data_IF_849175203330
#
_entry.id   IF_849175203330
#
_cell.length_a   1.000
_cell.length_b   1.000
_cell.length_c   1.000
_cell.angle_alpha   90.00
_cell.angle_beta   90.00
_cell.angle_gamma   90.00
#
_symmetry.space_group_name_H-M   'P 1'
#
loop_
_entity.id
_entity.type
_entity.pdbx_description
1 polymer ?
#
# COMPACT_ATOMS: atom_id res chain seq x y z
N UNK A 1 -3.79 28.23 32.74
CA UNK A 1 -2.79 27.95 31.74
C UNK A 1 -2.93 26.16 30.88
N UNK A 2 -3.88 26.72 29.92
CA UNK A 2 -3.85 25.62 28.55
C UNK A 2 -3.94 25.90 27.13
N UNK A 3 -2.42 26.06 27.24
CA UNK A 3 -1.91 26.01 25.75
C UNK A 3 -2.26 24.72 25.10
N UNK A 4 -2.81 24.65 23.64
CA UNK A 4 -2.16 24.12 22.20
C UNK A 4 -3.74 23.18 22.10
N UNK A 5 -4.97 23.98 21.97
CA UNK A 5 -5.75 23.25 20.62
C UNK A 5 -4.74 22.81 19.68
N UNK A 6 -4.85 21.65 19.01
CA UNK A 6 -4.77 21.56 17.88
C UNK A 6 -5.14 20.44 17.16
N UNK A 7 -6.68 19.61 16.94
CA UNK A 7 -6.77 19.21 16.56
C UNK A 7 -6.29 18.10 15.69
N UNK A 8 -5.70 17.21 15.23
CA UNK A 8 -5.30 16.26 14.17
C UNK A 8 -6.70 15.49 14.15
N UNK A 9 -7.36 16.27 13.70
CA UNK A 9 -8.63 15.32 13.01
C UNK A 9 -8.41 14.91 11.62
N UNK A 10 -7.26 14.32 11.41
CA UNK A 10 -7.02 13.79 9.71
C UNK A 10 -7.48 12.29 10.20
N UNK A 11 -9.27 12.32 9.52
CA UNK A 11 -9.33 11.29 8.97
C UNK A 11 -8.62 10.07 8.98
N UNK A 12 -9.37 9.14 10.45
CA UNK A 12 -8.88 7.62 9.99
C UNK A 12 -9.16 6.96 8.60
N UNK A 13 -8.48 6.94 7.78
CA UNK A 13 -8.07 6.31 6.39
C UNK A 13 -7.05 5.43 7.27
N UNK A 14 -7.66 4.31 7.57
CA UNK A 14 -6.51 3.10 8.19
C UNK A 14 -6.42 2.54 6.78
N UNK A 15 -5.01 3.35 6.68
CA UNK A 15 -3.68 2.50 5.48
C UNK A 15 -3.18 1.65 6.08
N UNK A 16 -3.64 0.73 4.98
CA UNK A 16 -3.42 -0.55 5.95
C UNK A 16 -1.45 -0.54 5.62
N UNK A 17 -1.14 -0.71 6.61
CA UNK A 17 0.62 -0.92 6.41
C UNK A 17 0.80 -2.55 5.86
N UNK A 18 0.94 -2.63 4.64
CA UNK A 18 1.14 -4.04 4.06
C UNK A 18 2.95 -4.41 4.52
N UNK A 19 3.95 -3.30 4.43
CA UNK A 19 5.45 -3.30 4.58
C UNK A 19 5.62 -3.12 5.87
N UNK A 20 5.78 -3.62 6.93
CA UNK A 20 5.96 -3.24 8.36
C UNK A 20 7.77 -2.98 8.29
N UNK A 21 8.30 -3.47 7.59
CA UNK A 21 9.75 -3.94 7.68
C UNK A 21 10.58 -2.44 6.94
N UNK A 22 9.76 -1.86 6.40
CA UNK A 22 10.05 -0.80 5.36
C UNK A 22 8.73 0.47 5.40
N UNK A 23 7.72 0.50 6.08
CA UNK A 23 6.72 1.18 6.51
C UNK A 23 5.91 1.49 5.37
N UNK A 24 5.82 0.73 4.50
CA UNK A 24 4.77 1.26 3.35
C UNK A 24 3.39 0.77 3.33
N UNK A 25 2.54 1.65 3.21
CA UNK A 25 0.97 1.36 3.51
C UNK A 25 0.19 0.65 1.71
N UNK A 26 -0.75 0.35 1.88
CA UNK A 26 -1.35 -0.06 0.85
C UNK A 26 -1.96 0.75 -0.57
N UNK A 27 -2.22 1.85 0.25
CA UNK A 27 -2.40 3.32 -0.99
C UNK A 27 -1.23 3.31 -1.88
N UNK A 28 -0.20 3.60 -1.01
CA UNK A 28 1.28 3.51 -1.84
C UNK A 28 1.66 2.53 -3.33
N UNK A 29 1.22 1.53 -2.58
CA UNK A 29 1.35 0.56 -3.71
C UNK A 29 -0.04 0.50 -4.67
N UNK A 30 -1.17 0.31 -4.35
CA UNK A 30 -2.03 0.76 -5.43
C UNK A 30 -1.90 1.52 -6.40
N UNK A 31 -1.39 2.70 -5.94
CA UNK A 31 -1.11 3.89 -6.24
C UNK A 31 -0.36 4.02 -7.07
N UNK A 32 1.01 3.02 -6.88
CA UNK A 32 2.47 2.64 -7.79
C UNK A 32 1.89 1.77 -9.32
N UNK A 33 0.93 0.88 -8.32
CA UNK A 33 -0.30 0.16 -9.46
C UNK A 33 -0.83 1.01 -10.87
N UNK A 34 -1.49 1.77 -10.14
CA UNK A 34 -2.58 2.37 -10.73
C UNK A 34 -1.89 3.42 -12.11
N UNK A 35 -0.91 4.27 -11.43
CA UNK A 35 -0.03 5.50 -11.87
C UNK A 35 0.82 4.69 -12.99
N UNK A 36 2.03 3.37 -12.33
CA UNK A 36 3.18 3.41 -13.26
C UNK A 36 2.76 2.21 -14.08
N UNK A 37 1.55 1.24 -14.01
CA UNK A 37 0.83 0.03 -14.60
C UNK A 37 1.38 -1.07 -14.31
N UNK A 38 2.45 -1.09 -13.09
CA UNK A 38 2.83 -1.95 -12.73
C UNK A 38 2.04 -3.76 -12.41
N UNK A 39 2.75 -4.82 -13.47
CA UNK A 39 2.05 -6.02 -13.63
C UNK A 39 2.71 -7.06 -12.51
N UNK A 40 3.91 -6.83 -12.11
CA UNK A 40 4.20 -7.80 -11.45
C UNK A 40 5.05 -7.42 -10.22
N UNK A 41 5.40 -8.49 -9.03
CA UNK A 41 5.73 -8.29 -8.16
C UNK A 41 7.07 -7.86 -8.12
N UNK A 42 8.15 -8.01 -8.71
CA UNK A 42 9.15 -7.35 -8.57
C UNK A 42 9.33 -5.97 -9.61
N UNK A 43 8.50 -5.16 -10.17
CA UNK A 43 7.81 -3.94 -10.13
C UNK A 43 7.76 -3.48 -9.16
N UNK A 44 6.88 -3.62 -8.38
CA UNK A 44 6.25 -3.00 -7.37
C UNK A 44 7.66 -3.29 -6.06
N UNK A 45 8.26 -4.24 -5.66
CA UNK A 45 9.56 -4.11 -5.28
C UNK A 45 10.66 -2.89 -6.01
N UNK A 46 10.32 -2.93 -6.86
CA UNK A 46 10.87 -1.49 -7.16
C UNK A 46 10.74 -0.69 -7.49
N UNK A 47 9.89 -0.21 -7.55
CA UNK A 47 8.94 0.80 -7.75
C UNK A 47 8.81 1.65 -6.09
N UNK A 48 8.09 0.83 -5.40
CA UNK A 48 7.40 1.18 -3.96
C UNK A 48 8.81 0.79 -2.83
N UNK A 49 9.82 0.06 -3.02
CA UNK A 49 10.74 -0.92 -2.27
C UNK A 49 9.90 -1.32 -1.44
N UNK A 50 8.82 -1.78 -1.86
CA UNK A 50 7.87 -3.00 -0.40
C UNK A 50 9.00 -4.22 -0.66
N UNK A 51 8.78 -5.09 0.11
CA UNK A 51 9.27 -6.41 0.15
C UNK A 51 11.03 -6.69 -0.29
N UNK A 52 11.77 -5.60 -0.20
CA UNK A 52 13.21 -5.56 -0.31
C UNK A 52 14.02 -6.28 1.23
N UNK A 53 13.14 -6.45 2.14
CA UNK A 53 13.60 -6.41 3.67
C UNK A 53 13.12 -8.08 3.87
N UNK A 54 12.61 -7.95 4.74
CA UNK A 54 12.22 -9.54 5.31
C UNK A 54 10.52 -10.58 4.71
N UNK A 55 10.52 -9.88 3.81
CA UNK A 55 9.72 -10.62 2.36
C UNK A 55 8.55 -11.48 2.52
N UNK A 56 8.17 -10.81 4.03
CA UNK A 56 6.67 -11.39 4.85
C UNK A 56 5.16 -10.86 3.62
N UNK A 57 5.55 -9.51 3.10
CA UNK A 57 4.53 -8.69 2.86
C UNK A 57 4.11 -9.58 1.16
N UNK A 58 5.19 -10.38 0.73
CA UNK A 58 5.03 -10.88 -0.91
C UNK A 58 3.39 -11.55 -0.70
N UNK A 59 3.03 -12.03 -0.11
CA UNK A 59 1.92 -12.41 0.01
C UNK A 59 0.38 -11.73 -0.75
N UNK A 60 0.71 -10.66 0.27
CA UNK A 60 0.10 -9.54 0.11
C UNK A 60 0.11 -8.45 -0.83
N UNK A 61 0.90 -8.52 -1.41
CA UNK A 61 1.62 -7.56 -2.28
C UNK A 61 1.47 -8.31 -4.21
N UNK A 62 1.44 -9.56 -3.66
CA UNK A 62 0.79 -10.38 -4.71
C UNK A 62 -0.91 -10.70 -5.33
N UNK A 63 -1.67 -10.00 -3.65
CA UNK A 63 -3.18 -10.18 -3.50
C UNK A 63 -3.45 -8.86 -4.12
N UNK A 64 -2.72 -7.59 -4.02
CA UNK A 64 -3.40 -6.55 -4.37
C UNK A 64 -2.66 -6.16 -5.77
N UNK A 65 -2.25 -6.69 -6.22
CA UNK A 65 -1.80 -6.96 -8.10
C UNK A 65 -2.51 -7.46 -8.44
N UNK A 66 -3.63 -8.61 -8.20
CA UNK A 66 -4.44 -9.32 -8.64
C UNK A 66 -5.58 -8.83 -8.48
N UNK A 67 -6.09 -8.06 -7.40
CA UNK A 67 -7.10 -7.37 -7.26
C UNK A 67 -7.28 -6.32 -7.97
N UNK A 68 -6.00 -5.50 -8.15
CA UNK A 68 -5.65 -4.19 -9.29
C UNK A 68 -6.27 -4.85 -11.05
N UNK A 69 -5.97 -6.00 -11.13
CA UNK A 69 -5.74 -6.40 -12.30
C UNK A 69 -7.02 -7.67 -12.90
N UNK A 70 -8.27 -7.32 -11.36
CA UNK A 70 -9.40 -8.14 -11.93
C UNK A 70 -10.65 -7.16 -11.96
N UNK A 71 -11.25 -7.50 -12.98
CA UNK A 71 -13.10 -6.56 -13.33
C UNK A 71 -13.52 -7.46 -12.12
N UNK A 72 -13.93 -6.63 -10.87
CA UNK A 72 -14.64 -6.80 -10.18
C UNK A 72 -15.86 -7.50 -10.79
N UNK A 73 -15.92 -8.58 -10.07
CA UNK A 73 -17.36 -9.39 -10.31
C UNK A 73 -18.66 -8.79 -10.21
N UNK A 74 -19.14 -8.15 -11.23
CA UNK A 74 -20.68 -7.42 -11.62
C UNK A 74 -21.35 -9.20 -11.01
N UNK A 75 -22.11 -9.11 -10.21
CA UNK A 75 -23.11 -10.20 -9.30
C UNK A 75 -24.06 -9.22 -10.49
#
# INVERSE_FOLDING_TARGET
MQILGRTHSVSDRCETTICHCLDISEGTVADAIAICGLTTLKEICRETGAGGGCTACHARLRELLRKSNQPVPAC
#
